data_IF_512022283556
#
_entry.id   IF_512022283556
#
_cell.length_a   1.000
_cell.length_b   1.000
_cell.length_c   1.000
_cell.angle_alpha   90.00
_cell.angle_beta   90.00
_cell.angle_gamma   90.00
#
_symmetry.space_group_name_H-M   'P 1'
#
loop_
_entity.id
_entity.type
_entity.pdbx_description
1 polymer ?
#
# COMPACT_ATOMS: atom_id res chain seq x y z
N UNK A 1 -0.82 -1.85 20.15
CA UNK A 1 -1.65 -0.55 20.99
C UNK A 1 -0.49 1.15 20.39
N UNK A 2 0.75 0.80 20.24
CA UNK A 2 2.02 1.51 20.10
C UNK A 2 1.68 2.11 18.72
N UNK A 3 1.80 1.23 17.80
CA UNK A 3 2.19 1.67 15.97
C UNK A 3 0.64 2.74 15.14
N UNK A 4 -0.70 2.62 15.96
CA UNK A 4 -1.79 3.17 15.06
C UNK A 4 -1.97 4.69 15.90
N UNK A 5 -1.14 4.69 17.43
CA UNK A 5 -1.24 6.11 17.64
C UNK A 5 -0.06 6.90 16.96
N UNK A 6 0.94 6.56 16.82
CA UNK A 6 2.17 6.83 15.72
C UNK A 6 1.64 7.34 14.41
N UNK A 7 0.61 6.24 13.86
CA UNK A 7 0.43 7.07 13.04
C UNK A 7 -0.69 8.54 12.60
N UNK A 8 -1.03 8.30 13.34
CA UNK A 8 -1.66 10.13 13.59
C UNK A 8 -0.96 10.88 13.81
N UNK A 9 0.53 10.40 14.91
CA UNK A 9 1.41 12.02 15.32
C UNK A 9 2.35 11.87 13.94
N UNK A 10 2.41 10.75 13.01
CA UNK A 10 3.19 11.10 11.91
C UNK A 10 2.56 11.67 10.87
N UNK A 11 1.21 11.46 10.48
CA UNK A 11 0.45 12.62 9.90
C UNK A 11 0.18 13.88 10.44
N UNK A 12 0.72 13.78 11.98
CA UNK A 12 0.32 15.50 12.02
C UNK A 12 1.14 16.35 11.98
N UNK A 13 2.58 15.72 12.61
CA UNK A 13 4.04 16.21 12.86
C UNK A 13 4.21 17.18 11.93
N UNK A 14 3.89 17.33 10.48
CA UNK A 14 4.75 17.84 9.75
C UNK A 14 6.19 17.66 9.30
N UNK A 15 6.81 17.02 10.18
CA UNK A 15 8.28 16.07 9.76
C UNK A 15 8.45 15.20 8.63
N UNK A 16 8.97 15.36 7.85
CA UNK A 16 9.70 14.59 6.02
C UNK A 16 8.74 14.97 5.26
N UNK A 17 9.79 16.38 4.35
CA UNK A 17 9.42 17.19 3.45
C UNK A 17 9.36 16.23 1.89
N UNK A 18 9.78 14.89 2.04
CA UNK A 18 10.17 14.25 1.21
C UNK A 18 9.55 12.87 0.77
N UNK A 19 8.76 12.39 1.36
CA UNK A 19 8.45 10.82 1.80
C UNK A 19 7.50 10.29 2.23
N UNK A 20 6.18 11.33 2.05
CA UNK A 20 5.02 10.91 2.77
C UNK A 20 4.19 10.02 1.60
N UNK A 21 4.27 8.97 1.82
CA UNK A 21 3.33 8.20 0.46
C UNK A 21 2.04 7.44 1.57
N UNK A 22 1.26 7.62 1.36
CA UNK A 22 -0.14 6.92 1.94
C UNK A 22 -0.63 6.45 1.17
N UNK A 23 -0.09 5.16 1.24
CA UNK A 23 -0.84 3.99 0.47
C UNK A 23 -2.38 3.46 1.63
N UNK A 24 -3.72 4.08 0.46
CA UNK A 24 -4.94 4.06 1.69
C UNK A 24 -4.50 1.97 1.58
N UNK A 25 -4.18 1.26 1.91
CA UNK A 25 -3.82 0.04 1.98
C UNK A 25 -4.79 -0.81 1.21
N UNK A 26 -5.88 -0.59 1.31
CA UNK A 26 -7.14 -1.17 0.79
C UNK A 26 -7.53 -1.03 -0.61
N UNK A 27 -6.99 0.25 -0.80
CA UNK A 27 -7.99 1.17 -2.49
C UNK A 27 -6.95 0.88 -3.41
N UNK A 28 -5.75 1.35 -3.22
CA UNK A 28 -4.75 0.82 -4.22
C UNK A 28 -4.01 -0.51 -4.65
N UNK A 29 -3.49 -1.01 -3.10
CA UNK A 29 -3.11 -2.66 -3.39
C UNK A 29 -3.95 -3.72 -3.78
N UNK A 30 -5.53 -3.18 -3.85
CA UNK A 30 -6.03 -4.89 -4.03
C UNK A 30 -6.17 -4.72 -5.63
N UNK A 31 -5.94 -3.62 -6.12
CA UNK A 31 -5.20 -4.20 -8.28
C UNK A 31 -4.41 -4.66 -8.66
N UNK A 32 -3.86 -5.34 -7.74
CA UNK A 32 -2.51 -6.23 -7.85
C UNK A 32 -2.65 -7.66 -7.00
N UNK A 33 -2.60 -8.35 -7.88
CA UNK A 33 -2.61 -10.16 -7.28
C UNK A 33 -1.50 -10.80 -8.00
N UNK A 34 -0.92 -11.52 -7.44
CA UNK A 34 0.23 -11.99 -7.77
C UNK A 34 -0.61 -13.69 -7.67
N UNK A 35 -0.71 -14.29 -9.06
CA UNK A 35 -2.01 -15.58 -9.35
C UNK A 35 -0.67 -16.59 -8.66
N UNK A 36 -1.64 -17.28 -7.80
CA UNK A 36 -0.97 -19.09 -7.89
C UNK A 36 -0.55 -19.67 -8.82
N UNK A 37 -1.47 -19.95 -10.12
CA UNK A 37 -1.75 -20.78 -11.20
C UNK A 37 -0.68 -20.08 -12.17
N UNK A 38 -0.26 -19.13 -12.39
CA UNK A 38 0.34 -18.23 -13.11
C UNK A 38 2.37 -17.88 -12.58
N UNK A 39 2.20 -17.01 -11.72
CA UNK A 39 3.36 -15.99 -11.17
C UNK A 39 4.03 -16.87 -10.24
N UNK A 40 3.44 -17.50 -9.30
CA UNK A 40 4.14 -18.68 -8.49
C UNK A 40 5.06 -19.32 -9.06
N UNK A 41 4.32 -20.25 -10.43
CA UNK A 41 4.79 -21.09 -11.22
C UNK A 41 5.86 -20.40 -11.58
N UNK A 42 5.91 -19.69 -12.06
CA UNK A 42 7.05 -18.75 -13.25
C UNK A 42 7.96 -18.43 -11.70
N UNK A 43 7.87 -18.09 -10.65
CA UNK A 43 8.64 -18.26 -9.77
C UNK A 43 9.52 -19.48 -8.99
N UNK A 44 8.85 -20.41 -9.60
CA UNK A 44 9.37 -21.57 -9.40
C UNK A 44 10.13 -22.03 -9.52
N UNK A 45 9.35 -21.82 -11.25
CA UNK A 45 11.07 -22.96 -12.32
C UNK A 45 11.86 -21.46 -12.84
N UNK A 46 11.60 -20.01 -11.99
CA UNK A 46 12.71 -19.15 -12.12
C UNK A 46 14.33 -20.17 -11.68
N UNK A 47 15.16 -19.65 -12.05
CA UNK A 47 16.91 -19.44 -11.16
C UNK A 47 16.99 -18.49 -9.81
N UNK A 48 15.66 -17.63 -9.59
CA UNK A 48 15.95 -16.95 -8.71
C UNK A 48 16.22 -17.27 -7.22
N UNK A 49 17.12 -17.08 -6.51
CA UNK A 49 17.41 -17.75 -5.07
C UNK A 49 16.14 -17.19 -4.12
N UNK A 50 15.92 -16.26 -4.42
CA UNK A 50 14.70 -15.18 -3.74
C UNK A 50 13.75 -15.52 -3.92
N UNK A 51 13.23 -15.87 -5.53
CA UNK A 51 12.42 -16.66 -5.98
C UNK A 51 11.77 -17.68 -5.34
N UNK A 52 13.05 -18.57 -5.19
CA UNK A 52 12.71 -20.27 -4.39
C UNK A 52 12.69 -19.98 -3.14
N UNK A 53 12.89 -19.16 -2.20
CA UNK A 53 12.89 -18.77 -0.71
C UNK A 53 11.28 -18.03 -0.81
N UNK A 54 10.89 -17.03 -1.80
CA UNK A 54 9.59 -16.91 -1.18
C UNK A 54 8.38 -17.86 -1.73
N UNK A 55 8.85 -19.24 -2.65
CA UNK A 55 7.77 -20.05 -2.95
C UNK A 55 7.31 -20.68 -1.70
N UNK A 56 8.90 -20.65 -1.05
CA UNK A 56 8.62 -21.58 0.69
C UNK A 56 7.58 -21.14 1.58
N UNK A 57 7.71 -19.26 1.65
CA UNK A 57 6.70 -19.09 2.71
C UNK A 57 5.32 -18.03 1.71
N UNK A 58 5.11 -18.11 1.03
CA UNK A 58 4.13 -18.07 0.52
C UNK A 58 3.02 -18.82 0.63
N UNK A 59 2.87 -19.79 0.60
CA UNK A 59 1.87 -20.61 0.46
C UNK A 59 0.73 -20.38 1.79
N UNK A 60 1.02 -20.12 2.86
CA UNK A 60 0.52 -19.43 4.26
C UNK A 60 -0.12 -18.41 3.58
N UNK A 61 0.27 -17.43 3.40
CA UNK A 61 -0.42 -16.27 2.27
C UNK A 61 -1.48 -16.49 1.51
N UNK A 62 -1.06 -17.50 0.77
CA UNK A 62 -2.10 -18.01 -0.27
C UNK A 62 -3.25 -18.73 0.41
N UNK A 63 -2.82 -19.78 1.37
CA UNK A 63 -4.20 -20.29 2.16
C UNK A 63 -4.79 -19.12 3.17
N UNK A 64 -4.13 -18.38 3.52
CA UNK A 64 -4.86 -16.69 3.83
C UNK A 64 -5.44 -16.55 3.62
N UNK A 65 -5.43 -15.87 2.03
CA UNK A 65 -6.25 -15.37 0.66
C UNK A 65 -7.34 -16.13 0.56
N UNK A 66 -7.06 -17.49 0.31
CA UNK A 66 -8.21 -18.40 -0.09
C UNK A 66 -9.27 -18.78 0.64
N UNK A 67 -8.63 -18.77 2.28
CA UNK A 67 -9.80 -18.93 2.99
C UNK A 67 -10.92 -17.92 3.60
N UNK A 68 -9.79 -16.38 3.68
CA UNK A 68 -10.62 -15.19 4.23
C UNK A 68 -11.34 -14.64 2.45
N UNK A 69 -10.94 -14.41 2.18
CA UNK A 69 -11.48 -13.78 0.62
C UNK A 69 -11.99 -14.78 -1.02
N UNK A 70 -11.80 -16.20 -0.68
CA UNK A 70 -12.21 -16.97 -1.54
C UNK A 70 -11.40 -16.57 -3.06
N UNK A 71 -10.19 -16.19 -2.48
CA UNK A 71 -9.30 -15.69 -3.91
C UNK A 71 -8.08 -16.84 -4.02
N UNK A 72 -7.70 -17.28 -5.52
CA UNK A 72 -6.67 -17.75 -5.76
C UNK A 72 -5.81 -17.01 -6.15
N UNK A 73 -4.45 -15.99 -5.21
CA UNK A 73 -4.19 -14.52 -5.27
C UNK A 73 -3.35 -14.18 -3.92
N UNK A 74 -2.66 -13.28 -3.89
CA UNK A 74 -1.90 -12.72 -2.91
C UNK A 74 -1.90 -11.17 -3.50
N UNK A 75 -2.33 -10.39 -2.69
CA UNK A 75 -2.06 -8.68 -2.82
C UNK A 75 -0.44 -8.36 -2.88
N UNK A 76 0.24 -7.63 -3.15
CA UNK A 76 1.41 -7.22 -3.19
C UNK A 76 1.96 -5.29 -2.12
N UNK A 77 0.86 -5.57 -1.28
CA UNK A 77 1.29 -3.99 -0.55
C UNK A 77 2.56 -4.18 -0.56
N UNK A 78 3.60 -4.56 -0.04
CA UNK A 78 4.98 -4.12 0.88
C UNK A 78 5.96 -4.01 -0.85
N UNK A 79 6.15 -4.83 -1.46
CA UNK A 79 6.40 -4.61 -2.88
C UNK A 79 6.12 -3.11 -3.21
N UNK A 80 4.71 -3.15 -3.95
CA UNK A 80 4.09 -1.78 -4.21
C UNK A 80 4.62 -0.92 -3.13
N UNK A 81 4.74 -0.94 -2.12
CA UNK A 81 5.05 0.17 -1.51
C UNK A 81 6.19 0.72 -1.40
N UNK A 82 7.34 0.22 -1.37
CA UNK A 82 8.74 0.06 -2.27
C UNK A 82 9.01 0.30 -3.11
N UNK A 83 8.24 -0.03 -4.27
CA UNK A 83 8.23 0.24 -5.77
C UNK A 83 7.84 1.71 -5.89
N UNK A 84 6.95 1.94 -5.35
CA UNK A 84 6.40 3.61 -4.94
C UNK A 84 7.49 4.69 -4.75
N UNK A 85 8.26 4.08 -3.90
CA UNK A 85 10.28 5.00 -3.74
C UNK A 85 10.57 4.93 -4.33
N UNK A 86 11.27 3.58 -5.34
CA UNK A 86 11.73 3.30 -6.06
C UNK A 86 11.56 3.93 -7.61
N UNK A 87 10.65 4.09 -8.26
CA UNK A 87 9.60 4.11 -9.07
C UNK A 87 8.02 5.15 -9.30
N UNK A 88 8.92 6.20 -8.44
CA UNK A 88 6.65 7.00 -8.24
C UNK A 88 6.00 7.33 -9.60
N UNK A 89 6.81 7.60 -10.64
CA UNK A 89 5.74 7.22 -11.69
C UNK A 89 4.67 6.13 -12.03
N UNK A 90 4.96 4.97 -11.20
CA UNK A 90 3.67 3.94 -10.98
C UNK A 90 2.74 4.10 -10.22
N UNK A 91 2.85 5.62 -9.79
CA UNK A 91 1.60 6.06 -9.02
C UNK A 91 1.18 7.10 -9.25
N UNK A 92 -0.28 7.26 -9.11
CA UNK A 92 -0.68 8.76 -9.27
C UNK A 92 -1.09 9.29 -7.94
N UNK A 93 -0.28 10.07 -7.49
CA UNK A 93 -1.26 11.09 -6.34
C UNK A 93 -2.38 12.08 -5.57
N UNK A 94 -2.40 12.18 -5.48
CA UNK A 94 -3.58 13.11 -4.77
C UNK A 94 -3.51 13.84 -3.45
N UNK A 95 -3.20 14.97 -3.05
CA UNK A 95 -2.59 15.94 -2.17
C UNK A 95 -3.98 16.48 -1.16
N UNK A 96 -3.67 16.73 -0.04
CA UNK A 96 -4.96 17.14 1.05
C UNK A 96 -4.29 16.51 2.07
N UNK A 97 -5.65 16.83 3.07
CA UNK A 97 -4.80 16.49 4.97
C UNK A 97 -5.17 15.23 4.96
N UNK A 98 -4.89 14.27 5.97
CA UNK A 98 -5.62 13.21 6.25
C UNK A 98 -5.25 12.94 7.96
N UNK A 99 -6.12 12.59 8.44
CA UNK A 99 -6.68 12.09 9.85
C UNK A 99 -6.76 10.71 9.86
N UNK A 100 -6.51 10.53 11.20
CA UNK A 100 -6.34 9.12 12.00
C UNK A 100 -7.70 8.98 13.15
N UNK A 101 -8.62 8.02 13.21
CA UNK A 101 -9.67 7.93 14.02
C UNK A 101 -9.02 7.25 15.11
N UNK A 102 -9.10 7.31 16.19
CA UNK A 102 -7.74 6.40 17.23
C UNK A 102 -8.42 5.82 18.13
N UNK A 103 -9.94 6.28 18.47
CA UNK A 103 -11.29 5.45 19.28
C UNK A 103 -12.10 5.66 18.65
N UNK A 104 -12.97 4.38 19.53
CA UNK A 104 -14.41 3.90 18.76
C UNK A 104 -14.40 3.06 18.12
N UNK A 105 -15.32 2.43 17.42
CA UNK A 105 -15.72 1.51 16.44
C UNK A 105 -15.08 1.64 15.08
N UNK A 106 -14.99 2.37 14.71
CA UNK A 106 -14.05 3.64 13.46
C UNK A 106 -12.98 3.55 13.65
N UNK A 107 -11.86 3.05 15.04
CA UNK A 107 -10.66 2.99 15.52
C UNK A 107 -9.92 2.40 14.32
N UNK A 108 -9.19 3.23 13.65
CA UNK A 108 -7.94 2.95 12.62
C UNK A 108 -8.40 3.62 11.21
N UNK A 109 -9.90 4.23 11.63
CA UNK A 109 -9.59 4.75 10.12
C UNK A 109 -9.44 5.94 9.33
N UNK A 110 -9.01 6.49 8.25
CA UNK A 110 -7.88 7.30 7.66
C UNK A 110 -9.23 8.10 6.79
N UNK A 111 -9.47 9.56 7.43
CA UNK A 111 -9.85 10.54 6.71
C UNK A 111 -9.46 11.25 5.81
N UNK A 112 -9.68 11.31 4.42
CA UNK A 112 -8.91 11.87 3.51
C UNK A 112 -9.77 13.10 3.10
N UNK A 113 -8.82 14.60 3.09
CA UNK A 113 -9.18 15.88 2.63
C UNK A 113 -8.92 16.24 1.40
N UNK A 114 -9.45 16.28 0.60
CA UNK A 114 -8.93 17.15 -0.95
C UNK A 114 -8.61 18.86 -1.08
N UNK A 115 -9.54 18.84 0.23
CA UNK A 115 -9.51 20.84 -0.23
C UNK A 115 -10.82 21.28 -1.12
N UNK A 116 -11.14 20.74 -1.83
CA UNK A 116 -12.50 21.07 -2.87
C UNK A 116 -13.15 22.45 -2.58
N UNK A 117 -13.46 22.40 -1.18
CA UNK A 117 -14.43 24.22 -1.11
C UNK A 117 -13.50 23.96 0.69
N UNK A 118 -13.48 25.65 1.05
CA UNK A 118 -13.16 25.64 2.26
C UNK A 118 -14.40 25.74 3.83
N UNK A 119 -14.40 24.96 4.23
CA UNK A 119 -15.41 25.17 5.34
C UNK A 119 -15.18 26.61 5.97
N UNK A 120 -16.56 26.52 6.47
CA UNK A 120 -17.18 27.73 6.87
C UNK A 120 -16.65 27.56 8.29
N UNK A 121 -16.69 26.70 9.54
CA UNK A 121 -16.12 26.64 10.68
C UNK A 121 -14.91 25.43 10.91
N UNK A 122 -14.29 25.74 12.24
CA UNK A 122 -13.12 25.05 12.18
C UNK A 122 -13.39 23.72 12.30
N UNK A 123 -12.28 23.05 11.52
CA UNK A 123 -12.60 21.29 11.28
C UNK A 123 -11.55 20.88 11.66
N UNK A 124 -11.23 19.76 12.30
CA UNK A 124 -10.13 18.86 12.40
C UNK A 124 -8.97 18.55 11.14
N UNK A 125 -9.25 19.06 10.36
CA UNK A 125 -8.22 19.63 8.73
C UNK A 125 -7.73 20.46 8.85
N UNK A 126 -7.90 22.14 10.06
CA UNK A 126 -7.84 23.14 10.39
C UNK A 126 -6.23 23.39 10.56
N UNK A 127 -5.68 23.82 9.58
CA UNK A 127 -3.73 24.28 9.83
C UNK A 127 -2.86 23.07 10.13
N UNK A 128 -3.56 21.85 9.30
CA UNK A 128 -2.36 20.33 9.35
C UNK A 128 -2.01 20.33 7.92
N UNK A 129 -0.63 19.73 7.82
CA UNK A 129 0.27 19.46 6.59
C UNK A 129 -0.36 18.72 5.37
N UNK A 130 -0.27 19.14 4.11
CA UNK A 130 -0.58 18.36 3.43
C UNK A 130 0.51 17.35 3.25
N UNK A 131 -0.58 16.12 2.49
CA UNK A 131 0.35 15.08 2.57
C UNK A 131 0.16 14.20 0.63
N UNK A 132 0.74 13.37 0.67
CA UNK A 132 0.36 12.76 -0.76
C UNK A 132 -0.11 11.45 -0.38
N UNK A 133 -1.19 11.23 -1.08
CA UNK A 133 -2.08 9.87 -1.18
C UNK A 133 -2.09 9.15 -2.56
N UNK A 134 -1.84 8.30 -2.34
CA UNK A 134 -1.57 7.41 -3.50
C UNK A 134 -3.39 7.02 -4.10
N UNK A 135 -3.47 7.20 -5.14
CA UNK A 135 -4.58 6.71 -5.82
C UNK A 135 -5.13 5.91 -6.65
N UNK A 136 -4.04 5.97 -7.70
CA UNK A 136 -3.69 4.86 -8.70
C UNK A 136 -2.92 4.36 -9.00
N UNK A 137 -2.48 3.33 -9.35
CA UNK A 137 -1.26 2.14 -9.45
C UNK A 137 -1.20 1.29 -11.02
N UNK A 138 0.16 2.10 -11.82
CA UNK A 138 0.19 0.85 -13.06
C UNK A 138 0.08 -0.67 -12.79
N UNK A 139 -0.68 -1.08 -13.11
CA UNK A 139 -0.74 -2.45 -12.20
C UNK A 139 0.09 -3.47 -13.07
N UNK A 140 -0.43 -3.57 -13.80
CA UNK A 140 0.89 -5.08 -15.14
C UNK A 140 2.24 -4.48 -14.91
N UNK A 141 2.61 -3.41 -14.27
CA UNK A 141 4.10 -2.83 -14.53
C UNK A 141 4.43 -2.90 -13.12
N UNK A 142 4.30 -2.70 -12.49
CA UNK A 142 3.97 -3.32 -10.61
C UNK A 142 4.34 -4.64 -10.51
N UNK A 143 3.94 -5.39 -11.11
CA UNK A 143 3.59 -6.78 -11.03
C UNK A 143 4.98 -7.66 -11.80
N UNK A 144 4.97 -6.67 -13.36
CA UNK A 144 6.00 -7.31 -13.88
C UNK A 144 7.59 -6.62 -13.38
N UNK A 145 7.28 -5.80 -12.76
CA UNK A 145 8.81 -5.70 -12.39
C UNK A 145 9.40 -6.15 -10.77
N UNK A 146 8.35 -6.45 -10.09
CA UNK A 146 8.29 -7.50 -9.09
C UNK A 146 9.41 -8.73 -9.74
N UNK A 147 7.97 -9.04 -10.69
CA UNK A 147 8.89 -11.03 -11.44
C UNK A 147 10.46 -10.63 -11.73
N UNK A 148 10.01 -9.70 -12.46
CA UNK A 148 11.61 -9.56 -13.06
C UNK A 148 12.76 -9.54 -12.30
N UNK A 149 12.69 -8.54 -10.94
CA UNK A 149 13.39 -8.44 -10.24
C UNK A 149 13.96 -9.98 -9.30
N UNK A 150 12.82 -10.68 -8.87
CA UNK A 150 12.44 -11.57 -8.51
C UNK A 150 13.52 -12.57 -9.06
N UNK A 151 13.30 -13.33 -10.36
CA UNK A 151 13.71 -14.02 -11.05
C UNK A 151 14.88 -13.71 -11.75
N UNK A 152 15.71 -12.92 -11.93
CA UNK A 152 16.70 -12.04 -11.80
C UNK A 152 17.68 -12.77 -10.44
N UNK A 153 17.51 -12.93 -9.63
CA UNK A 153 18.17 -12.99 -8.78
C UNK A 153 18.89 -14.08 -7.95
#
# INVERSE_FOLDING_TARGET
MRKRRAREKFLSAGLVEESRIILNGSECTVQHVLREDTDRDKLAQSGGKFAHYLCKILDVYFSYHHDSYCMKGVYLHDPTALLAAVNPSLITYTEGIVRVQTIGITRGLTLFYNKPKRFAEVTEWLDKPSVKVAVTVDAPSVLKLVMERLTDS
#
